data_IF_765838011274
#
_entry.id   IF_765838011274
#
_cell.length_a   1.000
_cell.length_b   1.000
_cell.length_c   1.000
_cell.angle_alpha   90.00
_cell.angle_beta   90.00
_cell.angle_gamma   90.00
#
_symmetry.space_group_name_H-M   'P 1'
#
loop_
_entity.id
_entity.type
_entity.pdbx_description
1 polymer ?
#
# COMPACT_ATOMS: atom_id res chain seq x y z
N UNK A 1 6.39 -13.31 10.22
CA UNK A 1 6.51 -14.74 8.98
C UNK A 1 4.74 -15.24 9.55
N UNK A 2 4.02 -14.54 10.03
CA UNK A 2 2.53 -15.12 10.45
C UNK A 2 2.15 -14.67 8.79
N UNK A 3 2.10 -13.30 9.10
CA UNK A 3 1.38 -12.71 8.07
C UNK A 3 1.87 -12.79 6.41
N UNK A 4 2.78 -13.44 6.45
CA UNK A 4 3.27 -13.81 4.66
C UNK A 4 2.46 -15.08 4.69
N UNK A 5 2.89 -15.88 5.90
CA UNK A 5 1.96 -17.55 5.67
C UNK A 5 0.48 -17.20 5.42
N UNK A 6 -0.09 -16.31 5.98
CA UNK A 6 -1.93 -15.88 5.68
C UNK A 6 -1.96 -15.42 4.07
N UNK A 7 -1.20 -14.58 3.82
CA UNK A 7 -0.84 -14.26 2.39
C UNK A 7 -0.85 -15.66 1.57
N UNK A 8 0.01 -16.55 1.40
CA UNK A 8 0.15 -17.45 0.61
C UNK A 8 -1.02 -18.48 1.02
N UNK A 9 -1.74 -18.58 2.33
CA UNK A 9 -2.68 -19.69 2.19
C UNK A 9 -4.41 -19.06 1.32
N UNK A 10 -4.39 -17.46 1.62
CA UNK A 10 -5.06 -16.85 1.24
C UNK A 10 -4.93 -17.30 -0.63
N UNK A 11 -4.08 -17.13 -0.86
CA UNK A 11 -4.15 -17.06 -2.46
C UNK A 11 -4.14 -18.46 -2.71
N UNK A 12 -3.98 -19.70 -2.33
CA UNK A 12 -4.31 -21.22 -2.11
C UNK A 12 -5.72 -20.89 -2.32
N UNK A 13 -6.57 -20.30 -1.19
CA UNK A 13 -7.71 -20.56 -1.50
C UNK A 13 -8.74 -20.47 -2.54
N UNK A 14 -8.31 -18.87 -2.89
CA UNK A 14 -8.92 -17.57 -3.97
C UNK A 14 -8.46 -18.55 -5.46
N UNK A 15 -7.48 -18.80 -5.44
CA UNK A 15 -7.30 -19.43 -6.52
C UNK A 15 -6.44 -18.53 -7.32
N UNK A 16 -5.25 -17.94 -6.88
CA UNK A 16 -4.75 -16.92 -7.42
C UNK A 16 -3.13 -17.63 -7.64
N UNK A 17 -2.64 -18.65 -8.20
CA UNK A 17 -1.02 -18.99 -8.05
C UNK A 17 -0.17 -18.50 -8.73
N UNK A 18 -0.42 -16.85 -9.16
CA UNK A 18 0.53 -16.75 -10.02
C UNK A 18 0.80 -15.17 -8.92
N UNK A 19 0.05 -15.20 -7.99
CA UNK A 19 0.74 -14.42 -6.39
C UNK A 19 1.92 -14.50 -6.09
N UNK A 20 3.33 -13.68 -5.99
CA UNK A 20 4.20 -13.87 -5.41
C UNK A 20 4.49 -13.58 -3.77
N UNK A 21 4.58 -13.92 -3.37
CA UNK A 21 4.85 -13.27 -1.14
C UNK A 21 6.87 -12.95 -1.35
N UNK A 22 6.91 -11.78 -1.06
CA UNK A 22 8.36 -11.51 -0.77
C UNK A 22 8.13 -11.20 0.46
N UNK A 23 9.18 -11.54 1.31
CA UNK A 23 9.47 -11.51 2.64
C UNK A 23 10.39 -10.64 2.97
N UNK A 24 10.44 -9.18 2.95
CA UNK A 24 11.45 -8.56 3.91
C UNK A 24 10.92 -6.54 4.03
N UNK A 25 11.92 -6.12 4.44
CA UNK A 25 11.29 -4.72 4.82
C UNK A 25 11.21 -4.12 3.30
N UNK A 26 10.47 -3.07 3.07
CA UNK A 26 10.52 -1.95 1.68
C UNK A 26 11.32 -1.00 2.51
N UNK A 27 11.78 0.02 2.11
CA UNK A 27 12.34 -0.14 0.41
C UNK A 27 13.45 -1.33 0.31
N UNK A 28 13.83 -2.19 0.88
CA UNK A 28 15.41 -2.88 0.67
C UNK A 28 14.85 -4.16 -0.24
N UNK A 29 13.75 -4.84 0.80
CA UNK A 29 13.36 -5.83 -0.53
C UNK A 29 12.35 -5.86 -1.85
N UNK A 30 12.50 -4.07 -1.91
CA UNK A 30 11.91 -4.05 -3.45
C UNK A 30 12.81 -4.62 -4.39
N UNK A 31 14.17 -4.41 -4.18
CA UNK A 31 15.95 -4.66 -5.16
C UNK A 31 15.68 -5.63 -5.59
N UNK A 32 15.74 -5.58 -7.06
CA UNK A 32 15.59 -6.74 -8.30
C UNK A 32 14.19 -7.50 -8.12
N UNK A 33 13.24 -6.99 -7.63
CA UNK A 33 12.09 -7.02 -8.32
C UNK A 33 11.76 -6.83 -10.05
N UNK A 34 10.87 -7.14 -10.82
CA UNK A 34 10.26 -6.91 -12.01
C UNK A 34 9.74 -5.44 -12.02
N UNK A 35 9.78 -4.58 -12.64
CA UNK A 35 8.78 -3.12 -12.86
C UNK A 35 7.29 -3.61 -13.13
N UNK A 36 7.22 -2.66 -11.73
CA UNK A 36 5.55 -2.53 -11.81
C UNK A 36 4.95 -2.02 -13.02
N UNK A 37 4.05 -1.89 -13.02
CA UNK A 37 3.27 -1.38 -14.14
C UNK A 37 2.29 -0.41 -12.87
N UNK A 38 1.80 -0.95 -11.91
CA UNK A 38 1.14 -0.15 -10.86
C UNK A 38 1.74 -0.71 -9.38
N UNK A 39 1.70 0.11 -8.31
CA UNK A 39 2.20 0.00 -6.59
C UNK A 39 0.68 0.32 -6.07
N UNK A 40 0.89 -0.32 -5.22
CA UNK A 40 -0.24 -0.23 -3.67
C UNK A 40 0.39 -0.48 -2.79
N UNK A 41 0.82 1.34 -1.99
CA UNK A 41 0.83 0.94 -0.43
C UNK A 41 -0.04 1.24 0.32
N UNK A 42 -0.23 0.16 0.94
CA UNK A 42 -1.14 0.37 2.04
C UNK A 42 -0.97 -0.08 3.46
N UNK A 43 0.29 0.81 3.21
CA UNK A 43 1.17 0.20 5.12
C UNK A 43 2.45 0.96 5.22
N UNK A 44 3.16 1.79 6.13
CA UNK A 44 4.57 2.02 5.88
C UNK A 44 5.09 3.27 5.39
N UNK A 45 3.91 3.90 4.84
CA UNK A 45 4.12 5.14 4.27
C UNK A 45 4.96 6.20 4.21
N UNK A 46 5.43 6.47 5.85
CA UNK A 46 6.02 7.29 6.61
C UNK A 46 7.52 6.70 6.67
N UNK A 47 7.43 5.68 6.35
CA UNK A 47 9.01 5.03 6.12
C UNK A 47 9.87 5.25 5.10
N UNK A 48 11.32 5.99 5.73
CA UNK A 48 11.66 6.76 4.96
C UNK A 48 12.47 6.28 3.52
N UNK A 49 12.28 6.52 2.30
CA UNK A 49 12.53 6.49 0.72
C UNK A 49 11.61 4.92 0.08
N UNK A 50 10.04 4.93 1.59
CA UNK A 50 9.47 4.04 0.60
C UNK A 50 8.74 4.71 -0.60
N UNK A 51 8.16 5.69 -0.23
CA UNK A 51 7.21 6.33 -1.61
C UNK A 51 8.15 6.75 -2.48
N UNK A 52 9.56 7.35 -2.67
CA UNK A 52 10.34 7.81 -3.41
C UNK A 52 10.81 6.49 -4.26
N UNK A 53 10.89 5.49 -3.68
CA UNK A 53 11.73 4.10 -4.17
C UNK A 53 10.11 3.82 -4.91
N UNK A 54 8.82 3.34 -4.59
CA UNK A 54 7.74 3.36 -5.32
C UNK A 54 7.75 4.27 -6.37
N UNK A 55 7.89 5.34 -6.31
CA UNK A 55 7.70 6.60 -7.06
C UNK A 55 8.46 5.79 -8.46
N UNK A 56 9.79 5.74 -8.17
CA UNK A 56 10.96 6.05 -9.26
C UNK A 56 11.19 4.18 -9.71
N UNK A 57 10.13 3.23 -9.13
CA UNK A 57 9.96 2.29 -9.96
C UNK A 57 9.29 2.16 -10.98
N UNK A 58 8.24 3.17 -11.17
CA UNK A 58 6.99 2.83 -12.10
C UNK A 58 7.65 4.17 -13.26
N UNK A 59 7.47 3.43 -14.12
CA UNK A 59 6.95 3.59 -15.89
C UNK A 59 6.43 4.67 -15.68
N UNK A 60 6.76 5.94 -17.29
CA UNK A 60 5.68 6.58 -17.60
C UNK A 60 4.59 5.81 -17.74
N UNK A 61 2.91 6.36 -17.10
CA UNK A 61 1.95 5.55 -17.10
C UNK A 61 1.44 4.67 -15.90
N UNK A 62 2.24 4.43 -15.37
CA UNK A 62 2.49 3.63 -14.46
C UNK A 62 1.55 4.05 -13.33
N UNK A 63 0.89 3.17 -12.33
CA UNK A 63 -0.28 3.97 -11.40
C UNK A 63 0.51 3.52 -9.89
N UNK A 64 0.34 4.99 -9.05
CA UNK A 64 0.79 4.57 -7.50
C UNK A 64 -0.81 4.77 -6.71
N UNK A 65 -1.09 4.11 -5.69
CA UNK A 65 -2.13 4.27 -4.91
C UNK A 65 -1.18 3.88 -3.65
N UNK A 66 -2.03 4.87 -2.37
CA UNK A 66 -1.26 4.66 -1.51
C UNK A 66 -2.44 5.41 -0.20
N UNK A 67 -2.66 4.32 0.84
CA UNK A 67 -4.03 4.08 1.26
C UNK A 67 -3.57 5.08 3.07
N UNK A 68 -3.65 5.63 3.53
CA UNK A 68 -3.38 6.28 4.70
C UNK A 68 -4.56 6.38 5.85
N UNK A 69 -4.04 6.05 7.25
CA UNK A 69 -5.16 6.09 8.27
C UNK A 69 -4.28 7.35 9.38
N UNK A 70 -3.56 7.72 9.12
CA UNK A 70 -3.24 8.53 10.27
C UNK A 70 -2.55 10.36 9.44
N UNK A 71 -2.50 11.18 10.78
CA UNK A 71 -2.08 12.51 10.21
C UNK A 71 -0.69 12.38 9.80
N UNK A 72 0.18 12.02 10.07
CA UNK A 72 1.39 12.06 9.98
C UNK A 72 1.47 11.32 8.12
N UNK A 73 0.64 10.35 7.93
CA UNK A 73 1.15 9.54 6.67
C UNK A 73 -0.09 10.38 5.79
N UNK A 74 -0.95 11.04 6.03
CA UNK A 74 -1.89 12.51 5.41
C UNK A 74 -1.19 13.70 4.92
N UNK A 75 0.02 14.03 6.10
CA UNK A 75 0.95 14.71 5.61
C UNK A 75 1.73 14.37 4.43
N UNK A 76 2.93 13.28 4.45
CA UNK A 76 3.24 12.86 3.70
C UNK A 76 2.46 12.34 1.73
N UNK A 77 0.96 11.93 1.93
CA UNK A 77 0.37 12.15 0.80
C UNK A 77 0.03 13.53 0.59
N UNK A 78 0.14 14.20 1.03
CA UNK A 78 -0.02 15.98 0.98
C UNK A 78 1.00 16.56 0.06
N UNK A 79 2.13 16.14 0.68
CA UNK A 79 3.28 16.31 0.15
C UNK A 79 3.56 15.61 -1.01
N UNK A 80 3.06 14.63 -1.36
CA UNK A 80 3.81 13.93 -2.71
C UNK A 80 2.73 14.15 -3.45
N UNK A 81 1.43 14.46 -3.48
CA UNK A 81 0.62 15.28 -4.13
C UNK A 81 0.73 16.51 -4.91
N UNK A 82 1.47 17.40 -3.96
CA UNK A 82 2.14 18.86 -3.93
C UNK A 82 3.35 18.72 -5.13
N UNK A 83 4.29 17.25 -4.98
CA UNK A 83 5.31 17.18 -5.94
C UNK A 83 4.74 16.61 -7.16
N UNK A 84 3.92 15.47 -7.13
CA UNK A 84 3.83 14.67 -8.31
C UNK A 84 2.26 14.88 -8.72
N UNK A 85 1.89 15.66 -8.55
CA UNK A 85 -0.19 15.64 -9.13
C UNK A 85 -1.01 14.91 -8.38
N UNK A 86 -2.09 14.16 -9.26
CA UNK A 86 -2.54 13.21 -9.04
C UNK A 86 -3.61 13.56 -8.02
N UNK A 87 -4.30 13.01 -7.12
CA UNK A 87 -5.78 13.08 -6.91
C UNK A 87 -5.65 12.78 -5.34
N UNK A 88 -6.16 13.46 -4.41
CA UNK A 88 -6.31 12.60 -2.92
C UNK A 88 -8.04 12.68 -2.39
N UNK A 89 -8.53 11.62 -1.79
CA UNK A 89 -9.62 11.27 -1.89
C UNK A 89 -10.03 11.37 -0.10
N UNK A 90 -10.24 11.54 0.42
CA UNK A 90 -10.79 11.37 2.12
C UNK A 90 -12.24 10.40 1.97
N UNK A 91 -12.00 9.57 2.50
CA UNK A 91 -12.72 9.06 2.76
C UNK A 91 -13.41 8.14 4.00
N UNK A 92 -14.96 8.51 4.54
CA UNK A 92 -15.21 8.14 5.94
C UNK A 92 -16.54 7.18 5.87
N UNK A 93 -15.95 6.04 6.65
CA UNK A 93 -16.89 5.42 6.55
C UNK A 93 -17.70 4.94 8.23
N UNK A 94 -19.30 5.01 8.13
CA UNK A 94 -19.45 4.56 9.67
C UNK A 94 -20.60 3.46 9.43
N UNK A 95 -20.34 2.73 10.33
CA UNK A 95 -21.27 1.51 10.81
C UNK A 95 -21.79 1.55 11.62
N UNK A 96 -22.99 1.08 11.82
CA UNK A 96 -24.12 1.10 13.42
C UNK A 96 -23.41 -0.02 14.10
N UNK A 97 -23.28 0.22 15.48
CA UNK A 97 -23.52 -0.88 16.21
C UNK A 97 -24.32 -0.93 16.86
N UNK A 98 -24.71 -2.08 18.16
CA UNK A 98 -25.78 -2.00 19.13
C UNK A 98 -25.58 -1.20 20.36
N UNK A 99 -25.81 -0.33 20.65
CA UNK A 99 -25.30 0.54 22.33
C UNK A 99 -25.95 -0.14 22.88
N UNK A 100 -25.48 -0.81 24.05
CA UNK A 100 -26.13 -1.42 25.12
C UNK A 100 -27.25 -2.78 24.66
N UNK A 101 -27.52 -3.75 25.93
CA UNK A 101 -28.33 -4.98 25.74
C UNK A 101 -29.47 -4.86 25.79
N UNK A 102 -30.83 -4.89 25.15
CA UNK A 102 -32.24 -4.69 25.18
C UNK A 102 -32.47 -6.12 24.06
#
# INVERSE_FOLDING_TARGET
>A
PERAARITGNADRLGVPALSVVTGAAPAALAGLPTPDAVFIGGGLTTPGLLDACWAALPVGGRLVANTVTLESEAVLSAARKRYGGELLRLSVAHAVPVGGF
#
